data_IF_091632120945
#
_entry.id   IF_091632120945
#
_cell.length_a   1.000
_cell.length_b   1.000
_cell.length_c   1.000
_cell.angle_alpha   90.00
_cell.angle_beta   90.00
_cell.angle_gamma   90.00
#
_symmetry.space_group_name_H-M   'P 1'
#
loop_
_entity.id
_entity.type
_entity.pdbx_description
1 polymer ?
#
# COMPACT_ATOMS: atom_id res chain seq x y z
N UNK A 1 -32.03 49.84 33.58
CA UNK A 1 -31.09 49.06 34.51
C UNK A 1 -30.82 47.71 34.16
N UNK A 2 -29.90 47.45 33.06
CA UNK A 2 -28.41 47.01 32.98
C UNK A 2 -27.73 45.92 33.90
N UNK A 3 -27.68 45.21 33.26
CA UNK A 3 -26.30 44.51 33.39
C UNK A 3 -25.67 43.57 31.90
N UNK A 4 -25.17 44.49 31.08
CA UNK A 4 -24.26 43.28 30.41
C UNK A 4 -23.10 42.75 30.95
N UNK A 5 -23.12 41.38 30.98
CA UNK A 5 -22.23 40.22 31.17
C UNK A 5 -21.52 39.74 30.21
N UNK A 6 -20.42 40.17 29.41
CA UNK A 6 -19.70 40.00 28.54
C UNK A 6 -18.48 38.55 29.11
N UNK A 7 -18.83 37.74 28.57
CA UNK A 7 -17.55 36.39 28.79
C UNK A 7 -16.77 36.17 27.23
N UNK A 8 -15.81 36.82 27.12
CA UNK A 8 -14.38 36.37 26.42
C UNK A 8 -13.86 35.84 26.63
N UNK A 9 -13.67 34.68 26.63
CA UNK A 9 -13.00 32.98 26.63
C UNK A 9 -11.61 33.43 25.67
N UNK A 10 -10.62 33.44 26.19
CA UNK A 10 -9.52 33.37 25.27
C UNK A 10 -8.86 32.29 25.02
N UNK A 11 -9.45 30.84 23.94
CA UNK A 11 -8.77 30.14 24.07
C UNK A 11 -7.19 30.26 23.22
N UNK A 12 -6.04 29.88 24.01
CA UNK A 12 -5.18 29.59 24.08
C UNK A 12 -4.60 28.70 23.25
N UNK A 13 -4.57 28.83 22.51
CA UNK A 13 -4.30 27.93 21.01
C UNK A 13 -2.87 28.05 21.05
N UNK A 14 -2.14 26.97 21.88
CA UNK A 14 -0.67 26.76 22.01
C UNK A 14 -0.20 25.97 20.49
N UNK A 15 -0.24 26.79 19.61
CA UNK A 15 0.73 26.14 18.74
C UNK A 15 1.54 25.39 18.55
N UNK A 16 1.93 23.95 19.38
CA UNK A 16 3.25 23.70 19.37
C UNK A 16 3.84 23.06 17.86
N UNK A 17 4.76 24.18 17.37
CA UNK A 17 6.03 23.49 16.26
C UNK A 17 6.91 22.42 16.73
N UNK A 18 6.12 21.13 16.82
CA UNK A 18 6.89 20.16 16.34
C UNK A 18 7.91 20.28 15.31
N UNK A 19 8.80 20.89 15.62
CA UNK A 19 10.16 20.50 14.70
C UNK A 19 10.63 19.51 14.15
N UNK A 20 10.08 19.26 13.23
CA UNK A 20 9.94 17.54 13.05
C UNK A 20 11.73 17.86 12.49
N UNK A 21 12.68 17.11 13.09
CA UNK A 21 13.80 16.70 12.48
C UNK A 21 13.86 16.18 11.37
N UNK A 22 15.15 16.21 10.71
CA UNK A 22 15.56 15.61 9.39
C UNK A 22 15.20 13.97 9.61
N UNK A 23 13.91 13.46 8.96
CA UNK A 23 13.96 12.41 8.51
C UNK A 23 14.56 11.40 7.75
N UNK A 24 15.44 10.41 8.59
CA UNK A 24 16.39 9.35 7.93
C UNK A 24 16.02 8.46 6.67
N UNK A 25 16.41 8.88 5.47
CA UNK A 25 16.48 7.23 4.88
C UNK A 25 17.11 6.23 5.11
N UNK A 26 16.75 5.27 5.34
CA UNK A 26 17.36 3.94 5.64
C UNK A 26 17.48 2.80 4.25
N UNK A 27 18.36 1.82 4.24
CA UNK A 27 18.37 1.06 3.37
C UNK A 27 18.68 0.07 3.82
N UNK A 28 17.58 -1.38 3.92
CA UNK A 28 17.14 -2.55 4.66
C UNK A 28 17.37 -4.11 3.15
N UNK A 29 18.64 -4.26 3.72
CA UNK A 29 19.52 -5.40 1.97
C UNK A 29 18.31 -6.73 3.01
N UNK A 30 17.86 -7.51 1.90
CA UNK A 30 17.10 -8.94 1.84
C UNK A 30 18.59 -9.63 1.54
N UNK A 31 18.73 -10.49 2.11
CA UNK A 31 19.83 -11.64 1.89
C UNK A 31 19.30 -12.81 2.28
N UNK A 32 18.42 -13.01 2.59
CA UNK A 32 17.13 -14.36 2.85
C UNK A 32 16.44 -14.68 2.39
N UNK A 33 15.88 -15.82 1.37
CA UNK A 33 14.89 -15.94 0.90
C UNK A 33 13.55 -16.38 1.99
N UNK A 34 13.44 -16.79 2.77
CA UNK A 34 12.76 -17.55 3.98
C UNK A 34 11.62 -15.94 4.18
N UNK A 35 10.56 -16.49 4.39
CA UNK A 35 9.62 -16.19 5.34
C UNK A 35 9.24 -17.11 6.70
N UNK A 36 8.97 -15.97 8.24
CA UNK A 36 9.19 -16.61 9.13
C UNK A 36 8.86 -15.05 9.77
N UNK A 37 7.66 -16.70 11.25
CA UNK A 37 7.51 -15.76 12.04
C UNK A 37 7.51 -16.40 13.59
N UNK A 38 8.45 -15.57 14.32
CA UNK A 38 8.80 -14.27 14.17
C UNK A 38 9.89 -13.69 13.06
N UNK A 39 9.97 -12.73 12.53
CA UNK A 39 10.53 -12.14 11.27
C UNK A 39 12.12 -12.53 11.71
N UNK A 40 13.17 -12.91 10.83
CA UNK A 40 14.49 -13.11 10.85
C UNK A 40 15.21 -12.03 10.27
N UNK A 41 16.06 -11.78 10.29
CA UNK A 41 17.04 -10.15 10.23
C UNK A 41 17.31 -10.72 8.55
N UNK A 42 17.42 -10.04 8.08
CA UNK A 42 17.77 -10.04 6.37
C UNK A 42 16.72 -10.83 5.32
N UNK A 43 15.24 -11.11 6.30
CA UNK A 43 14.66 -11.55 5.27
C UNK A 43 13.53 -10.11 4.89
N UNK A 44 12.97 -10.35 3.93
CA UNK A 44 11.97 -9.28 3.09
C UNK A 44 10.69 -8.95 4.64
N UNK A 45 10.30 -9.71 5.31
CA UNK A 45 9.63 -9.67 6.04
C UNK A 45 10.42 -8.53 7.61
N UNK A 46 10.98 -8.80 7.97
CA UNK A 46 11.74 -8.56 8.86
C UNK A 46 12.31 -6.58 8.12
N UNK A 47 12.52 -6.66 7.00
CA UNK A 47 12.70 -5.11 6.28
C UNK A 47 11.89 -4.63 6.26
N UNK A 48 10.50 -4.97 5.87
CA UNK A 48 9.61 -3.98 6.22
C UNK A 48 9.10 -3.94 7.30
N UNK A 49 9.25 -4.73 8.51
CA UNK A 49 9.08 -4.41 9.91
C UNK A 49 10.07 -3.19 10.50
N UNK A 50 10.99 -3.47 10.24
CA UNK A 50 12.68 -2.65 10.35
C UNK A 50 11.97 -0.98 9.65
N UNK A 51 11.16 -1.09 8.42
CA UNK A 51 11.18 0.28 7.77
C UNK A 51 9.47 0.86 8.66
N UNK A 52 8.95 0.26 8.52
CA UNK A 52 7.72 0.65 9.27
C UNK A 52 8.22 0.83 11.51
N UNK A 53 9.28 0.66 11.72
CA UNK A 53 9.87 1.52 12.69
C UNK A 53 10.50 2.68 12.79
N UNK A 54 10.42 3.13 11.08
CA UNK A 54 11.41 4.40 10.74
C UNK A 54 10.17 5.00 9.70
N UNK A 55 10.25 6.77 10.87
CA UNK A 55 9.23 7.35 9.78
C UNK A 55 9.80 7.88 8.12
N UNK A 56 10.79 7.82 8.14
CA UNK A 56 11.71 7.86 7.07
C UNK A 56 11.09 7.31 5.42
N UNK A 57 12.06 7.70 4.04
CA UNK A 57 11.77 7.46 2.81
C UNK A 57 12.56 6.16 2.65
N UNK A 58 12.52 5.08 3.37
CA UNK A 58 13.05 4.23 3.22
C UNK A 58 12.97 3.28 2.12
N UNK A 59 14.39 2.40 1.55
CA UNK A 59 14.47 1.58 0.10
C UNK A 59 14.42 -0.07 1.42
N UNK A 60 14.27 -0.76 0.15
CA UNK A 60 14.45 -2.64 0.28
C UNK A 60 15.17 -3.05 -0.85
N UNK A 61 16.02 -3.64 -0.71
CA UNK A 61 17.11 -4.03 -1.84
C UNK A 61 17.35 -5.42 -1.55
N UNK A 62 17.27 -6.40 -3.00
CA UNK A 62 17.80 -7.51 -2.96
C UNK A 62 19.12 -7.74 -2.71
N UNK A 63 19.74 -8.57 -1.99
CA UNK A 63 21.20 -9.25 -2.40
C UNK A 63 21.20 -10.66 -2.39
N UNK A 64 20.21 -11.13 -2.78
CA UNK A 64 20.07 -12.61 -2.84
C UNK A 64 19.20 -12.91 -4.56
N UNK A 65 19.48 -13.84 -5.21
CA UNK A 65 19.65 -13.88 -6.41
C UNK A 65 18.40 -14.84 -6.96
N UNK A 66 17.58 -14.30 -7.93
CA UNK A 66 16.48 -14.69 -8.56
C UNK A 66 15.90 -15.63 -7.37
N UNK A 67 15.41 -15.06 -6.12
CA UNK A 67 14.55 -15.33 -5.20
C UNK A 67 13.18 -15.92 -5.48
N UNK A 68 12.56 -16.90 -5.07
CA UNK A 68 11.50 -17.67 -4.20
C UNK A 68 11.34 -17.80 -3.21
N UNK A 69 10.23 -15.88 -2.38
CA UNK A 69 9.98 -16.33 -1.27
C UNK A 69 8.04 -16.42 -1.17
N UNK A 70 8.41 -17.61 -0.50
CA UNK A 70 6.63 -18.62 -0.06
C UNK A 70 6.55 -17.52 1.43
N UNK A 71 5.68 -16.89 0.96
CA UNK A 71 4.61 -16.40 2.31
C UNK A 71 3.99 -17.19 3.20
N UNK A 72 4.02 -17.11 4.55
CA UNK A 72 3.54 -17.41 5.02
C UNK A 72 2.62 -17.39 5.88
N UNK A 73 2.27 -16.23 5.65
CA UNK A 73 1.27 -14.73 6.12
C UNK A 73 1.46 -13.82 5.30
N UNK A 74 0.71 -12.61 5.48
CA UNK A 74 0.44 -11.26 4.42
C UNK A 74 1.94 -10.76 5.14
N UNK A 75 2.71 -9.71 4.05
CA UNK A 75 3.87 -9.13 4.64
C UNK A 75 2.99 -7.96 5.60
N UNK A 76 3.88 -7.26 6.63
CA UNK A 76 3.77 -6.36 7.26
C UNK A 76 2.73 -4.79 6.59
N UNK A 77 1.39 -4.45 7.10
CA UNK A 77 0.87 -3.57 6.29
C UNK A 77 2.09 -2.16 6.40
N UNK A 78 1.93 -1.45 5.55
CA UNK A 78 2.53 -0.22 5.24
C UNK A 78 2.05 1.12 5.88
N UNK A 79 1.97 1.44 7.04
CA UNK A 79 1.19 2.47 7.92
C UNK A 79 1.85 3.56 7.81
N UNK A 80 3.11 3.77 8.15
CA UNK A 80 4.14 5.27 7.99
C UNK A 80 5.13 5.33 6.88
N UNK A 81 5.57 6.62 6.62
CA UNK A 81 6.71 6.47 6.17
C UNK A 81 6.30 6.40 4.59
N UNK A 82 7.01 6.59 3.49
CA UNK A 82 7.27 5.51 2.67
C UNK A 82 8.02 4.76 2.55
N UNK A 83 7.83 3.54 1.59
CA UNK A 83 8.74 2.41 0.84
C UNK A 83 9.09 2.31 -0.51
N UNK A 84 10.10 2.35 -0.75
CA UNK A 84 10.48 2.07 -2.31
C UNK A 84 11.17 0.43 -2.43
N UNK A 85 10.49 -0.49 -2.92
CA UNK A 85 10.53 -2.15 -2.61
C UNK A 85 10.73 -2.15 -4.20
N UNK A 86 12.07 -2.15 -4.61
CA UNK A 86 12.60 -2.45 -6.29
C UNK A 86 13.07 -3.82 -6.26
N UNK A 87 12.87 -4.83 -7.16
CA UNK A 87 13.69 -5.77 -6.90
C UNK A 87 14.67 -6.08 -7.85
N UNK A 88 14.99 -5.52 -8.99
CA UNK A 88 15.87 -5.07 -10.00
C UNK A 88 16.52 -3.46 -10.16
N UNK A 89 17.92 -3.48 -10.20
CA UNK A 89 18.05 -2.11 -10.41
C UNK A 89 17.57 -1.80 -12.04
N UNK A 90 16.51 -1.63 -12.27
CA UNK A 90 16.51 -1.81 -13.31
C UNK A 90 16.78 -0.27 -14.35
N UNK A 91 17.29 -0.42 -15.22
CA UNK A 91 17.82 0.23 -16.39
C UNK A 91 16.13 0.90 -17.37
N UNK A 92 15.83 1.77 -17.34
CA UNK A 92 14.85 1.89 -18.47
C UNK A 92 14.89 1.42 -19.80
N UNK A 93 14.82 0.67 -20.30
CA UNK A 93 14.22 0.03 -21.34
C UNK A 93 14.67 -1.19 -22.02
N UNK A 94 14.60 -2.35 -21.26
CA UNK A 94 14.41 -3.72 -21.45
C UNK A 94 12.83 -4.30 -21.38
N UNK A 95 12.32 -4.88 -22.18
CA UNK A 95 11.06 -6.28 -22.37
C UNK A 95 10.66 -6.17 -21.23
N UNK A 96 10.03 -6.15 -20.37
CA UNK A 96 9.69 -6.97 -19.37
C UNK A 96 9.59 -8.53 -19.03
N UNK A 97 11.15 -8.85 -18.64
CA UNK A 97 11.21 -10.46 -18.28
C UNK A 97 10.26 -9.93 -17.59
N UNK A 98 9.94 -11.56 -17.09
CA UNK A 98 8.83 -12.08 -16.04
C UNK A 98 10.13 -11.40 -14.35
N UNK A 99 9.91 -10.78 -13.75
CA UNK A 99 10.51 -10.45 -12.71
C UNK A 99 11.03 -11.91 -12.07
N UNK A 100 12.33 -11.68 -11.73
CA UNK A 100 13.22 -12.42 -11.09
C UNK A 100 13.30 -12.78 -9.89
N UNK A 101 12.26 -11.92 -9.29
CA UNK A 101 11.99 -11.84 -8.01
C UNK A 101 10.49 -12.72 -7.40
N UNK A 102 10.24 -13.68 -7.13
CA UNK A 102 8.40 -14.16 -7.14
C UNK A 102 7.90 -14.12 -5.41
N UNK A 103 7.00 -13.32 -5.01
CA UNK A 103 6.68 -13.78 -4.25
C UNK A 103 5.46 -14.31 -4.17
N UNK A 104 5.15 -15.68 -3.08
CA UNK A 104 4.35 -16.53 -3.32
C UNK A 104 3.30 -16.75 -2.49
N UNK A 105 2.22 -16.84 -1.95
CA UNK A 105 0.91 -17.41 -0.87
C UNK A 105 1.52 -18.44 -0.47
N UNK A 106 1.92 -19.09 0.38
CA UNK A 106 1.55 -20.30 0.86
C UNK A 106 0.07 -20.97 0.93
N UNK A 107 -0.52 -21.62 1.12
CA UNK A 107 -2.02 -22.09 1.86
C UNK A 107 -2.65 -21.64 2.94
N UNK A 108 -3.85 -21.04 2.51
CA UNK A 108 -4.64 -19.82 3.06
C UNK A 108 -4.13 -18.53 3.38
N UNK A 109 -2.70 -17.84 2.31
CA UNK A 109 -1.91 -16.64 2.97
C UNK A 109 -2.94 -15.69 1.74
N UNK A 110 -4.13 -14.83 1.71
CA UNK A 110 -4.91 -13.93 1.37
C UNK A 110 -4.47 -13.08 0.05
N UNK A 111 -3.68 -12.50 1.09
CA UNK A 111 -2.50 -11.11 0.52
C UNK A 111 -1.42 -11.10 0.90
N UNK A 112 -0.35 -10.49 -0.60
CA UNK A 112 0.93 -10.00 -0.36
C UNK A 112 1.06 -9.23 0.53
N UNK A 113 0.30 -7.71 0.58
CA UNK A 113 0.60 -6.23 0.92
C UNK A 113 -0.42 -5.41 0.94
N UNK A 114 -0.54 -5.02 2.04
CA UNK A 114 -1.79 -3.55 2.28
C UNK A 114 -0.74 -2.45 2.31
N UNK A 115 -1.40 -1.60 1.60
CA UNK A 115 -0.23 0.03 1.74
C UNK A 115 -1.59 0.55 1.72
N UNK A 116 -1.43 1.40 3.45
CA UNK A 116 -2.06 2.54 3.68
C UNK A 116 -0.99 3.90 4.11
N UNK A 117 0.06 3.99 3.53
CA UNK A 117 0.77 4.71 4.16
C UNK A 117 1.42 5.54 2.53
N UNK A 118 1.61 7.02 2.85
CA UNK A 118 1.68 7.37 1.31
C UNK A 118 3.16 7.48 0.54
N UNK A 119 3.69 7.53 -0.52
CA UNK A 119 4.98 7.64 -1.37
C UNK A 119 5.52 6.23 -1.33
N UNK A 120 5.02 5.37 -1.22
CA UNK A 120 5.25 3.59 -2.30
C UNK A 120 5.58 4.12 -3.18
N UNK A 121 6.58 2.93 -3.77
CA UNK A 121 7.10 2.47 -4.49
C UNK A 121 7.06 0.84 -4.99
N UNK A 122 6.36 0.06 -5.08
CA UNK A 122 6.45 -1.40 -5.41
C UNK A 122 6.70 -1.56 -6.80
N UNK A 123 7.92 -2.37 -6.67
CA UNK A 123 7.96 -2.70 -8.63
C UNK A 123 8.91 -4.29 -8.44
N UNK A 124 8.80 -4.49 -10.12
CA UNK A 124 9.88 -5.64 -10.44
C UNK A 124 9.73 -7.15 -9.51
N UNK A 125 8.31 -7.51 -8.90
CA UNK A 125 8.62 -8.51 -8.59
C UNK A 125 6.98 -9.18 -9.06
N UNK A 126 7.30 -10.69 -8.89
CA UNK A 126 6.31 -11.43 -9.51
C UNK A 126 5.45 -12.07 -8.24
N UNK A 127 4.08 -11.48 -8.38
CA UNK A 127 2.90 -11.83 -7.48
C UNK A 127 2.19 -13.33 -7.87
N UNK A 128 2.12 -14.67 -7.12
CA UNK A 128 1.35 -15.48 -7.34
C UNK A 128 0.75 -16.57 -5.78
N UNK A 129 -0.25 -17.68 -6.37
CA UNK A 129 -0.27 -18.38 -5.09
C UNK A 129 -1.03 -17.85 -3.85
N UNK A 130 -2.12 -16.49 -4.48
CA UNK A 130 -2.77 -15.87 -3.21
C UNK A 130 -4.01 -16.48 -3.15
N UNK A 131 -5.08 -16.18 -2.15
CA UNK A 131 -6.25 -17.06 -1.73
C UNK A 131 -7.06 -16.05 -1.98
N UNK A 132 -7.29 -14.94 -1.58
CA UNK A 132 -7.48 -13.65 -0.93
C UNK A 132 -8.68 -13.00 -1.94
N UNK A 133 -8.99 -11.89 -1.59
CA UNK A 133 -10.06 -10.81 -2.45
C UNK A 133 -9.24 -9.96 -3.56
N UNK A 134 -7.69 -10.23 -2.89
CA UNK A 134 -6.84 -9.05 -3.92
C UNK A 134 -5.42 -9.46 -3.56
N UNK A 135 -4.03 -9.26 -4.16
CA UNK A 135 -3.19 -9.83 -3.95
C UNK A 135 -2.28 -8.39 -3.35
N UNK A 136 -2.86 -7.54 -4.09
CA UNK A 136 -2.51 -5.69 -3.07
C UNK A 136 -3.67 -5.03 -2.83
N UNK A 137 -3.35 -4.42 -1.72
CA UNK A 137 -4.89 -3.60 -1.31
C UNK A 137 -4.41 -2.14 -1.12
N UNK A 138 -4.66 -1.54 -1.75
CA UNK A 138 -4.58 -0.11 -1.24
C UNK A 138 -5.82 0.89 -0.73
N UNK A 139 -5.20 0.79 0.80
CA UNK A 139 -6.42 1.41 1.41
C UNK A 139 -6.66 2.77 1.99
N UNK A 140 -7.61 3.36 1.93
CA UNK A 140 -7.38 4.92 2.75
C UNK A 140 -6.75 5.87 2.24
N UNK A 141 -7.43 6.96 2.41
CA UNK A 141 -7.09 8.41 2.02
C UNK A 141 -5.09 8.66 2.19
N UNK A 142 -4.76 8.37 3.28
CA UNK A 142 -3.13 8.21 3.36
C UNK A 142 -2.46 7.49 2.52
N UNK A 143 -2.65 6.47 1.75
CA UNK A 143 -1.91 6.18 0.57
C UNK A 143 -1.88 6.39 -0.87
N UNK A 144 -1.40 7.50 -0.77
CA UNK A 144 -1.53 8.27 -1.63
C UNK A 144 -0.45 8.36 -2.60
N UNK A 145 -0.15 8.79 -3.64
CA UNK A 145 1.20 8.40 -4.73
C UNK A 145 1.91 7.48 -4.69
N UNK A 146 1.54 6.25 -4.71
CA UNK A 146 1.50 5.22 -4.70
C UNK A 146 1.92 4.54 -6.27
N UNK A 147 3.35 4.32 -6.34
CA UNK A 147 3.65 3.53 -7.89
C UNK A 147 3.68 2.14 -7.56
N UNK A 148 2.44 1.19 -8.37
CA UNK A 148 2.72 -0.22 -8.58
C UNK A 148 3.60 -0.40 -10.38
N UNK A 149 5.28 -0.71 -10.25
CA UNK A 149 5.51 -0.29 -11.30
C UNK A 149 6.39 -1.68 -12.17
N UNK A 150 5.97 -2.65 -13.24
CA UNK A 150 6.89 -3.67 -13.70
C UNK A 150 6.21 -4.93 -12.51
N UNK A 151 5.18 -5.13 -12.00
CA UNK A 151 4.80 -5.93 -11.33
C UNK A 151 4.24 -7.51 -12.33
N UNK A 152 4.31 -8.06 -12.18
CA UNK A 152 3.33 -9.54 -12.78
C UNK A 152 2.77 -10.10 -11.91
N UNK A 153 1.40 -10.34 -12.18
CA UNK A 153 0.35 -10.45 -11.57
C UNK A 153 0.12 -12.24 -11.81
N UNK A 154 -0.03 -13.55 -11.22
CA UNK A 154 0.03 -14.75 -12.18
C UNK A 154 1.10 -15.28 -12.25
N UNK A 155 1.10 -16.34 -12.89
CA UNK A 155 2.27 -17.30 -13.84
C UNK A 155 1.53 -17.65 -14.79
N UNK A 156 3.02 -16.75 -15.52
CA UNK A 156 2.15 -16.66 -17.41
C UNK A 156 2.71 -18.14 -17.48
N UNK A 157 3.52 -19.48 -16.92
CA UNK A 157 4.16 -20.40 -17.64
C UNK A 157 3.07 -21.78 -17.19
N UNK A 158 2.49 -21.41 -16.17
CA UNK A 158 1.62 -22.51 -15.68
C UNK A 158 0.35 -22.19 -15.80
N UNK A 159 -0.08 -21.06 -16.01
CA UNK A 159 -1.49 -20.33 -16.03
C UNK A 159 -2.28 -20.46 -14.53
N UNK A 160 -1.66 -20.58 -13.79
CA UNK A 160 -2.51 -20.65 -12.30
C UNK A 160 -1.92 -18.96 -11.68
N UNK A 161 -3.16 -18.65 -11.45
CA UNK A 161 -2.66 -17.89 -9.90
C UNK A 161 -3.16 -19.02 -8.80
N UNK A 162 -2.74 -18.74 -7.67
CA UNK A 162 -3.74 -18.95 -6.25
C UNK A 162 -5.04 -17.87 -6.44
N UNK A 163 -6.20 -18.50 -5.85
CA UNK A 163 -7.31 -18.17 -5.83
C UNK A 163 -8.37 -16.74 -5.83
N UNK A 164 -7.54 -15.81 -5.84
CA UNK A 164 -7.35 -14.42 -5.69
C UNK A 164 -8.28 -13.98 -6.75
N UNK A 165 -8.85 -13.10 -6.33
CA UNK A 165 -9.58 -12.28 -7.44
C UNK A 165 -9.72 -10.53 -8.15
N UNK A 166 -8.74 -10.27 -7.53
CA UNK A 166 -8.54 -9.19 -8.05
C UNK A 166 -6.26 -9.00 -8.11
N UNK A 167 -6.05 -8.94 -9.15
CA UNK A 167 -4.84 -7.88 -8.83
C UNK A 167 -4.06 -7.45 -7.55
N UNK A 168 -4.66 -5.96 -7.51
CA UNK A 168 -5.09 -4.70 -6.97
C UNK A 168 -6.35 -4.51 -6.61
N UNK A 169 -6.31 -4.18 -5.43
CA UNK A 169 -7.76 -3.55 -5.19
C UNK A 169 -7.31 -2.22 -4.33
N UNK A 170 -7.99 -0.97 -4.95
CA UNK A 170 -7.94 0.55 -4.28
C UNK A 170 -8.99 0.64 -3.73
N UNK A 171 -9.08 0.87 -2.24
CA UNK A 171 -10.37 0.95 -1.51
C UNK A 171 -10.62 2.11 -0.27
N UNK A 172 -11.72 2.10 0.05
CA UNK A 172 -11.26 3.11 1.36
C UNK A 172 -11.27 2.01 2.82
N UNK A 173 -10.85 2.62 3.91
CA UNK A 173 -10.74 1.99 4.72
C UNK A 173 -11.95 1.80 5.00
N UNK A 174 -12.46 0.90 6.12
CA UNK A 174 -13.70 0.93 6.40
C UNK A 174 -14.54 2.32 7.28
N UNK A 175 -15.40 3.14 7.09
CA UNK A 175 -15.50 4.11 8.36
C UNK A 175 -14.82 5.28 7.53
N UNK A 176 -13.85 5.30 6.87
CA UNK A 176 -13.42 6.42 6.46
C UNK A 176 -14.75 6.63 4.43
N UNK A 177 -14.49 8.27 4.14
CA UNK A 177 -15.26 8.71 2.66
C UNK A 177 -14.13 8.38 2.24
N UNK A 178 -12.79 8.77 2.08
CA UNK A 178 -12.07 9.06 1.26
C UNK A 178 -10.87 8.05 0.81
N UNK A 179 -11.04 7.71 -0.43
CA UNK A 179 -10.20 6.70 -0.91
C UNK A 179 -8.79 7.13 -1.35
N UNK A 180 -7.53 6.59 -1.65
CA UNK A 180 -6.04 6.69 -2.03
C UNK A 180 -6.38 7.31 -3.44
N UNK A 181 -5.40 8.74 -3.88
CA UNK A 181 -5.34 9.56 -4.76
C UNK A 181 -3.60 9.51 -4.94
N UNK A 182 -3.72 9.71 -6.48
CA UNK A 182 -2.60 9.72 -7.10
C UNK A 182 -1.92 7.83 -7.24
N UNK A 183 -2.41 7.07 -7.68
CA UNK A 183 -2.42 5.97 -7.54
C UNK A 183 -1.49 5.27 -9.11
N UNK A 184 -0.60 5.13 -9.47
CA UNK A 184 -0.29 4.81 -11.17
C UNK A 184 0.42 3.31 -10.85
N UNK A 185 0.16 2.63 -11.93
CA UNK A 185 0.33 0.99 -12.80
C UNK A 185 0.38 1.11 -13.63
N UNK A 186 2.01 1.08 -13.57
CA UNK A 186 3.00 1.36 -14.61
C UNK A 186 3.49 0.03 -15.37
N UNK A 187 3.42 -0.40 -16.55
CA UNK A 187 4.02 -1.79 -17.26
C UNK A 187 3.82 -3.21 -16.20
N UNK A 188 2.67 -2.76 -15.82
CA UNK A 188 2.41 -4.27 -15.13
C UNK A 188 1.73 -5.30 -16.08
N UNK A 189 2.12 -6.89 -16.09
CA UNK A 189 1.33 -7.79 -16.43
C UNK A 189 0.56 -8.15 -15.52
N UNK A 190 -0.94 -8.78 -16.18
CA UNK A 190 -1.96 -9.34 -15.67
C UNK A 190 -2.44 -10.55 -16.08
N UNK A 191 -2.21 -11.79 -15.88
CA UNK A 191 -2.28 -13.05 -16.33
C UNK A 191 -3.38 -13.41 -15.26
N UNK A 192 -4.21 -14.78 -15.71
CA UNK A 192 -5.37 -15.44 -15.26
C UNK A 192 -5.98 -14.58 -14.19
N UNK A 193 -6.16 -13.53 -13.81
CA UNK A 193 -7.09 -13.16 -12.97
C UNK A 193 -8.29 -12.77 -13.39
N UNK A 194 -9.29 -13.51 -12.29
CA UNK A 194 -10.48 -12.91 -12.27
C UNK A 194 -11.11 -11.14 -13.00
N UNK A 195 -10.18 -10.57 -11.78
CA UNK A 195 -10.54 -9.18 -12.30
C UNK A 195 -8.44 -8.47 -11.92
N UNK A 196 -8.13 -7.53 -13.02
CA UNK A 196 -6.69 -6.87 -12.78
C UNK A 196 -7.03 -6.13 -12.03
N UNK A 197 -7.77 -4.99 -11.53
CA UNK A 197 -7.77 -4.23 -10.97
C UNK A 197 -9.19 -3.94 -10.36
N UNK A 198 -9.75 -3.86 -9.17
CA UNK A 198 -10.82 -2.78 -8.67
C UNK A 198 -9.85 -1.82 -8.29
N UNK A 199 -11.46 -0.64 -8.24
CA UNK A 199 -10.84 0.71 -7.81
C UNK A 199 -12.57 0.93 -7.36
N UNK A 200 -12.63 0.98 -6.13
CA UNK A 200 -14.13 1.05 -5.18
C UNK A 200 -14.37 2.70 -5.10
N UNK A 201 -15.54 3.03 -4.88
CA UNK A 201 -15.84 4.70 -4.62
C UNK A 201 -16.04 4.52 -3.32
N UNK A 202 -15.74 5.94 -2.92
CA UNK A 202 -15.95 6.01 -1.49
C UNK A 202 -17.29 6.13 -1.20
N UNK A 203 -17.76 5.87 0.03
CA UNK A 203 -19.52 6.23 0.21
C UNK A 203 -20.15 7.53 -0.62
N UNK A 204 -20.83 7.22 -1.40
CA UNK A 204 -21.31 9.03 -1.71
C UNK A 204 -22.42 9.36 -0.85
N UNK A 205 -22.17 10.49 -0.15
CA UNK A 205 -22.73 11.23 0.86
C UNK A 205 -24.08 11.97 -0.57
N UNK A 206 -25.07 11.56 -0.43
CA UNK A 206 -26.36 12.11 -1.08
C UNK A 206 -26.70 13.09 0.01
N UNK A 207 -26.35 14.83 -0.33
CA UNK A 207 -27.11 15.52 0.37
C UNK A 207 -28.35 15.50 0.18
N UNK A 208 -29.51 14.84 0.49
CA UNK A 208 -30.67 15.39 0.01
C UNK A 208 -31.07 16.85 -0.15
N UNK A 209 -30.93 17.12 -1.56
CA UNK A 209 -31.58 18.37 -1.49
C UNK A 209 -32.84 19.10 -0.88
N UNK A 210 -32.83 19.74 0.65
CA UNK A 210 -33.60 20.12 0.70
C UNK A 210 -34.54 21.58 0.26
N UNK A 211 -35.45 20.94 -0.53
CA UNK A 211 -36.20 22.25 -0.85
C UNK A 211 -36.90 22.97 -0.33
N UNK A 212 -36.70 24.44 0.09
CA UNK A 212 -37.08 24.66 0.81
C UNK A 212 -39.03 25.02 0.28
N UNK A 213 -40.08 24.43 1.44
CA UNK A 213 -41.39 25.11 0.79
C UNK A 213 -41.59 26.30 0.11
N UNK A 214 -42.42 26.61 -0.54
CA UNK A 214 -42.57 27.79 -1.62
C UNK A 214 -43.33 28.36 -0.76
N UNK A 215 -43.03 29.81 0.10
CA UNK A 215 -43.70 30.73 0.44
C UNK A 215 -44.79 31.75 0.12
N UNK A 216 -45.98 30.86 0.73
CA UNK A 216 -47.01 31.57 0.17
C UNK A 216 -46.84 33.05 0.80
N UNK A 217 -47.35 33.83 -0.33
CA UNK A 217 -47.78 35.10 -0.37
C UNK A 217 -48.95 35.62 -0.77
#
# INVERSE_FOLDING_TARGET
MSCVRNSVWFCFLSLSLAMAGPVSAETFIVVDDSDQQPAVEGTLRWAIEQSELNPGPDRIEFAIDFAHIELVAPLPDLQDGGLTLLAAGADVGHPVEPSAYTLSGAAGVERALTIASPDNRIGELRFVDFEGPEVILIAGAHARRTVISRCWFGDPSTGQMGGARAAIRIAPIAGQAEVAEGIEIVGCGFAHNDTAIVIEAGPVTVVPEMRRPPTLR
#
